data_IF_601334667194
#
_entry.id   IF_601334667194
#
_cell.length_a   1.000
_cell.length_b   1.000
_cell.length_c   1.000
_cell.angle_alpha   90.00
_cell.angle_beta   90.00
_cell.angle_gamma   90.00
#
_symmetry.space_group_name_H-M   'P 1'
#
loop_
_entity.id
_entity.type
_entity.pdbx_description
1 polymer ?
#
# COMPACT_ATOMS: atom_id res chain seq x y z
N UNK A 1 -21.58 13.11 -1.14
CA UNK A 1 -21.47 13.12 -2.44
C UNK A 1 -20.18 14.64 -2.59
N UNK A 2 -18.80 13.58 -2.42
CA UNK A 2 -17.50 13.89 -2.98
C UNK A 2 -16.35 12.14 -3.50
N UNK A 3 -15.86 11.91 -4.19
CA UNK A 3 -15.02 10.78 -4.46
C UNK A 3 -16.36 9.63 -4.85
N UNK A 4 -16.19 9.33 -6.31
CA UNK A 4 -16.26 8.08 -6.84
C UNK A 4 -15.33 7.47 -6.57
N UNK A 5 -14.48 6.98 -5.12
CA UNK A 5 -13.86 5.72 -4.63
C UNK A 5 -14.93 5.06 -3.63
N UNK A 6 -16.27 5.26 -3.47
CA UNK A 6 -16.92 4.20 -2.65
C UNK A 6 -16.65 2.72 -3.47
N UNK A 7 -16.53 2.76 -4.86
CA UNK A 7 -16.50 1.07 -5.02
C UNK A 7 -14.72 0.71 -5.05
N UNK A 8 -13.86 1.37 -4.84
CA UNK A 8 -12.39 0.78 -4.86
C UNK A 8 -11.61 0.24 -3.61
N UNK A 9 -12.13 1.68 -2.81
CA UNK A 9 -11.23 1.79 -1.18
C UNK A 9 -12.17 2.11 -0.01
N UNK A 10 -12.80 0.28 0.48
CA UNK A 10 -13.24 0.27 1.60
C UNK A 10 -11.99 0.28 3.33
N UNK A 11 -12.03 1.41 3.84
CA UNK A 11 -10.88 1.10 5.14
C UNK A 11 -11.83 0.61 6.36
N UNK A 12 -10.86 -0.07 7.18
CA UNK A 12 -11.74 -0.31 8.58
C UNK A 12 -10.26 0.06 9.29
N UNK A 13 -10.84 0.66 10.61
CA UNK A 13 -10.28 0.80 11.67
C UNK A 13 -9.70 -0.15 12.35
N UNK A 14 -8.81 -0.55 13.23
CA UNK A 14 -8.60 -1.49 13.94
C UNK A 14 -9.33 -2.81 14.15
N UNK A 15 -8.72 -3.56 12.92
CA UNK A 15 -8.22 -5.34 13.20
C UNK A 15 -7.65 -5.60 13.68
N UNK A 16 -7.56 -6.65 15.06
CA UNK A 16 -6.62 -7.15 15.54
C UNK A 16 -6.49 -8.73 14.61
N UNK A 17 -4.93 -8.49 14.68
CA UNK A 17 -4.69 -9.67 13.34
C UNK A 17 -3.45 -10.03 14.09
N UNK A 18 -3.00 -11.69 13.71
CA UNK A 18 -1.95 -12.16 14.23
C UNK A 18 -1.00 -12.06 13.11
N UNK A 19 0.00 -11.96 13.24
CA UNK A 19 1.35 -12.06 12.31
C UNK A 19 1.83 -13.72 12.11
N UNK A 20 2.33 -14.21 11.40
CA UNK A 20 2.79 -15.54 11.13
C UNK A 20 3.18 -15.99 12.20
N UNK A 21 3.86 -15.45 13.04
CA UNK A 21 4.72 -15.40 14.85
C UNK A 21 4.38 -15.57 15.55
N UNK A 22 2.31 -15.87 15.41
CA UNK A 22 1.67 -15.33 16.47
C UNK A 22 1.62 -14.87 17.52
N UNK A 23 2.42 -13.23 17.01
CA UNK A 23 2.43 -12.19 17.15
C UNK A 23 1.14 -11.24 17.01
N UNK A 24 0.27 -10.90 18.07
CA UNK A 24 -0.52 -9.82 17.41
C UNK A 24 -0.12 -8.54 17.28
N UNK A 25 -0.59 -8.15 15.87
CA UNK A 25 -0.35 -6.91 15.47
C UNK A 25 -1.53 -6.14 14.90
N UNK A 26 -1.50 -4.90 15.85
CA UNK A 26 -2.74 -4.03 15.33
C UNK A 26 -2.32 -2.89 14.46
N UNK A 27 -2.63 -2.77 13.54
CA UNK A 27 -2.03 -1.63 12.42
C UNK A 27 -3.35 -0.46 12.87
N UNK A 28 -2.96 1.04 12.66
CA UNK A 28 -4.04 1.93 13.28
C UNK A 28 -4.92 2.04 11.67
N UNK A 29 -4.62 1.77 10.70
CA UNK A 29 -6.19 1.73 9.54
C UNK A 29 -5.42 0.51 8.48
N UNK A 30 -6.17 0.09 8.47
CA UNK A 30 -6.10 -1.43 7.48
C UNK A 30 -7.39 -0.80 6.28
N UNK A 31 -6.63 -0.75 4.80
CA UNK A 31 -7.16 -0.04 3.90
C UNK A 31 -7.14 -1.58 2.80
N UNK A 32 -8.34 -1.54 2.54
CA UNK A 32 -9.26 -2.85 1.34
C UNK A 32 -8.53 -2.95 0.33
N UNK A 33 -7.54 -2.93 -0.26
CA UNK A 33 -7.85 -2.74 -2.17
C UNK A 33 -8.13 -3.91 -2.79
N UNK A 34 -8.18 -3.54 -3.79
CA UNK A 34 -9.01 -4.51 -4.92
C UNK A 34 -8.56 -5.82 -4.98
N UNK A 35 -9.21 -6.85 -5.13
CA UNK A 35 -8.87 -8.61 -5.29
C UNK A 35 -8.68 -9.48 -3.78
N UNK A 36 -9.16 -7.54 -2.30
CA UNK A 36 -8.91 -8.45 -1.05
C UNK A 36 -7.75 -8.07 -0.31
N UNK A 37 -6.83 -7.83 -1.31
CA UNK A 37 -5.49 -7.23 -0.70
C UNK A 37 -5.40 -6.34 0.14
N UNK A 38 -4.80 -6.17 1.35
CA UNK A 38 -4.65 -4.79 2.34
C UNK A 38 -3.59 -4.04 2.50
N UNK A 39 -3.36 -2.86 2.69
CA UNK A 39 -2.67 -1.96 3.01
C UNK A 39 -2.43 -1.61 4.13
N UNK A 40 -1.81 -1.90 4.75
CA UNK A 40 -1.43 -1.36 6.35
C UNK A 40 -1.21 0.05 6.30
N UNK A 41 -1.76 0.70 7.56
CA UNK A 41 -1.13 2.03 7.59
C UNK A 41 -1.17 2.48 9.22
N UNK A 42 0.20 2.79 9.58
CA UNK A 42 0.30 3.56 11.22
C UNK A 42 0.31 4.76 11.72
N UNK A 43 0.24 5.33 11.83
CA UNK A 43 -0.05 6.81 12.37
C UNK A 43 0.67 7.63 13.03
N UNK A 44 1.88 6.95 13.59
CA UNK A 44 2.83 7.03 14.87
C UNK A 44 3.42 8.07 14.88
N UNK A 45 3.91 8.83 13.95
CA UNK A 45 4.82 9.84 13.77
C UNK A 45 5.32 10.50 14.73
N UNK A 46 6.30 10.69 15.36
CA UNK A 46 6.15 11.64 16.63
C UNK A 46 7.14 13.13 16.14
N UNK A 47 5.80 14.33 16.60
CA UNK A 47 6.35 15.18 15.97
C UNK A 47 6.56 16.07 17.21
N UNK A 48 6.70 15.88 18.38
CA UNK A 48 6.76 16.60 19.78
C UNK A 48 8.55 17.55 19.21
N UNK A 49 9.69 16.77 19.09
CA UNK A 49 10.81 17.56 18.57
C UNK A 49 10.54 18.64 17.13
N UNK A 50 9.60 17.87 16.30
CA UNK A 50 8.95 19.09 15.25
C UNK A 50 8.51 20.50 15.59
N UNK A 51 7.77 20.24 16.75
CA UNK A 51 7.05 21.08 17.12
C UNK A 51 7.91 22.04 18.22
N UNK A 52 8.64 21.08 18.74
CA UNK A 52 9.64 22.38 19.37
C UNK A 52 10.58 22.66 19.00
N UNK A 53 11.16 22.43 17.65
CA UNK A 53 11.81 23.36 16.40
C UNK A 53 11.18 24.40 16.09
N UNK A 54 9.52 24.47 15.86
CA UNK A 54 9.10 25.44 15.76
C UNK A 54 8.97 26.45 16.13
N UNK A 55 9.09 26.63 17.69
CA UNK A 55 8.59 27.25 19.12
C UNK A 55 10.51 27.62 19.52
N UNK A 56 11.05 27.18 19.12
CA UNK A 56 12.66 27.53 19.94
C UNK A 56 12.91 28.84 18.42
N UNK A 57 13.73 29.69 18.90
CA UNK A 57 14.00 31.08 18.59
C UNK A 57 15.58 31.20 18.18
N UNK A 58 16.43 30.25 19.01
CA UNK A 58 18.21 30.20 18.67
C UNK A 58 17.56 29.38 17.14
N UNK A 59 18.93 29.34 16.77
CA UNK A 59 19.00 28.58 15.11
C UNK A 59 19.83 27.17 15.63
N UNK A 60 20.42 27.07 16.85
CA UNK A 60 21.19 26.26 17.43
C UNK A 60 20.06 24.70 17.80
N UNK A 61 19.19 25.20 18.55
CA UNK A 61 18.00 24.52 18.95
C UNK A 61 17.01 24.04 18.11
N UNK A 62 16.84 24.76 17.42
CA UNK A 62 15.90 24.59 16.13
C UNK A 62 16.79 23.48 14.73
N UNK A 63 17.71 23.34 14.87
CA UNK A 63 18.85 22.29 14.08
C UNK A 63 19.09 20.92 15.12
N UNK A 64 18.79 21.31 16.47
CA UNK A 64 18.93 20.33 17.69
C UNK A 64 17.80 19.55 17.32
N UNK A 65 16.59 20.17 17.41
CA UNK A 65 15.16 19.51 17.56
C UNK A 65 14.68 18.61 15.85
N UNK A 66 14.92 19.45 14.99
CA UNK A 66 14.68 18.73 13.50
C UNK A 66 15.62 17.75 13.39
N UNK A 67 17.13 17.60 13.78
CA UNK A 67 17.91 16.57 14.15
C UNK A 67 17.33 15.54 14.99
N UNK A 68 16.54 15.62 16.31
CA UNK A 68 15.41 14.84 16.98
C UNK A 68 14.87 14.37 16.21
N UNK A 69 13.87 14.52 15.62
CA UNK A 69 12.75 14.77 14.50
C UNK A 69 12.99 13.43 13.98
N UNK A 70 14.24 13.79 12.67
CA UNK A 70 14.35 13.13 11.45
C UNK A 70 14.53 11.77 12.33
N UNK A 71 15.62 12.03 14.25
CA UNK A 71 15.87 10.38 14.85
C UNK A 71 14.36 9.47 15.08
N UNK A 72 13.81 10.77 15.53
CA UNK A 72 12.82 9.61 15.64
C UNK A 72 11.73 9.31 15.23
N UNK A 73 11.63 9.63 13.32
CA UNK A 73 11.17 8.72 12.35
C UNK A 73 11.93 7.52 11.91
N UNK A 74 13.29 7.90 12.30
CA UNK A 74 13.73 6.85 11.72
C UNK A 74 13.99 5.52 13.23
N UNK A 75 13.56 5.71 14.19
CA UNK A 75 13.75 4.57 14.96
C UNK A 75 12.16 4.21 14.93
N UNK A 76 10.57 4.68 14.15
CA UNK A 76 10.10 4.67 14.31
C UNK A 76 9.50 3.21 12.65
N UNK A 77 10.69 3.86 11.78
CA UNK A 77 10.71 3.19 10.98
C UNK A 77 11.01 1.63 11.23
N UNK A 78 12.21 1.57 11.82
CA UNK A 78 12.72 0.54 12.82
C UNK A 78 11.81 -0.48 13.70
N UNK A 79 11.15 0.33 14.20
CA UNK A 79 9.85 -0.10 15.00
C UNK A 79 8.82 -1.28 14.03
N UNK A 80 8.81 -0.12 13.32
CA UNK A 80 7.00 -0.81 12.06
C UNK A 80 7.90 -1.63 11.22
N UNK A 81 9.27 -1.51 10.80
CA UNK A 81 9.54 -2.96 10.11
C UNK A 81 9.85 -4.21 11.01
N UNK A 82 9.56 -4.31 11.91
CA UNK A 82 9.81 -5.59 13.14
C UNK A 82 8.25 -5.98 13.14
N UNK A 83 7.26 -5.08 13.21
CA UNK A 83 5.77 -6.20 13.77
C UNK A 83 5.26 -6.74 12.02
N UNK A 84 5.80 -6.33 10.83
CA UNK A 84 5.46 -7.15 9.88
C UNK A 84 3.89 -7.31 9.41
N UNK A 85 3.69 -6.35 9.24
CA UNK A 85 1.83 -6.58 9.13
C UNK A 85 1.61 -7.14 7.95
N UNK A 86 1.95 -6.93 6.89
CA UNK A 86 2.13 -7.87 5.69
C UNK A 86 1.98 -8.84 5.58
N UNK A 87 2.48 -9.26 6.91
CA UNK A 87 2.28 -11.03 6.79
C UNK A 87 0.94 -11.44 7.96
N UNK A 88 0.23 -10.64 8.21
CA UNK A 88 -0.98 -10.68 9.23
C UNK A 88 -2.07 -11.25 8.41
N UNK A 89 -1.85 -11.43 7.16
CA UNK A 89 -2.70 -12.29 6.08
C UNK A 89 -2.38 -12.85 5.18
N UNK A 90 -3.19 -14.07 4.53
CA UNK A 90 -3.24 -15.06 3.70
C UNK A 90 -2.87 -14.28 2.71
N UNK A 91 -4.09 -13.35 1.91
CA UNK A 91 -4.09 -12.62 1.00
C UNK A 91 -2.58 -11.62 0.12
N UNK A 92 -2.84 -11.77 -1.26
CA UNK A 92 -1.60 -11.08 -2.19
C UNK A 92 -1.51 -9.69 -1.81
N UNK A 93 -1.00 -9.30 -0.13
CA UNK A 93 -0.84 -7.98 -0.07
C UNK A 93 0.40 -7.32 -0.34
N UNK A 94 0.24 -5.88 -0.75
CA UNK A 94 1.72 -4.99 -0.73
C UNK A 94 2.71 -5.57 0.45
N UNK A 95 3.70 -6.45 0.13
CA UNK A 95 5.10 -6.74 1.40
C UNK A 95 5.67 -5.48 2.13
N UNK A 96 4.74 -3.87 2.48
CA UNK A 96 4.75 -2.98 3.09
C UNK A 96 4.16 -2.84 4.07
N UNK A 97 4.51 -1.52 4.88
CA UNK A 97 3.57 -0.62 5.50
C UNK A 97 3.76 0.64 5.32
N UNK A 98 2.53 1.43 5.59
CA UNK A 98 3.04 3.24 5.40
C UNK A 98 3.14 3.73 7.29
N UNK A 99 4.39 4.58 7.25
CA UNK A 99 4.33 5.17 8.39
C UNK A 99 3.94 6.46 7.66
N UNK A 100 2.63 6.72 8.49
CA UNK A 100 1.86 7.87 8.35
C UNK A 100 2.62 9.24 9.10
N UNK A 101 2.94 10.54 8.19
CA UNK A 101 3.61 11.54 8.95
C UNK A 101 2.68 12.65 8.26
N UNK A 102 1.67 13.25 9.51
CA UNK A 102 0.65 13.89 9.29
C UNK A 102 0.71 15.40 9.12
N UNK A 103 1.80 16.08 8.16
CA UNK A 103 2.32 16.99 7.36
C UNK A 103 3.33 16.96 6.38
N UNK A 104 3.07 17.61 4.89
CA UNK A 104 4.22 17.66 4.10
C UNK A 104 5.54 18.39 4.61
N UNK A 105 5.29 18.98 5.61
CA UNK A 105 6.76 19.92 6.00
C UNK A 105 7.66 18.93 7.01
N UNK A 106 6.67 18.04 8.10
CA UNK A 106 7.62 17.44 9.04
C UNK A 106 7.89 16.40 8.36
N UNK A 107 7.49 15.74 6.85
CA UNK A 107 8.26 14.43 6.13
C UNK A 107 9.26 15.53 5.76
N UNK A 108 9.23 16.35 4.79
CA UNK A 108 10.30 17.03 4.05
C UNK A 108 11.29 17.22 4.77
N UNK A 109 11.27 17.95 6.24
CA UNK A 109 12.43 18.13 7.09
C UNK A 109 13.22 17.32 7.77
N UNK A 110 12.55 16.28 7.51
CA UNK A 110 13.07 15.21 8.55
C UNK A 110 13.82 14.48 7.75
N UNK A 111 13.91 14.49 5.80
CA UNK A 111 14.25 14.00 4.94
C UNK A 111 15.15 14.74 4.33
N UNK A 112 15.44 16.11 5.22
CA UNK A 112 16.42 17.22 4.73
C UNK A 112 17.58 17.21 5.66
N UNK A 113 17.16 16.60 7.11
CA UNK A 113 18.41 16.58 8.00
C UNK A 113 19.13 15.39 8.08
N UNK A 114 17.93 14.14 7.58
CA UNK A 114 18.50 12.63 7.33
C UNK A 114 18.39 12.80 5.89
N UNK A 115 19.14 12.71 4.71
CA UNK A 115 18.76 12.43 3.22
C UNK A 115 18.07 11.15 3.17
N UNK A 116 19.56 10.09 3.74
CA UNK A 116 19.39 8.43 3.94
C UNK A 116 18.11 7.63 4.27
N UNK A 117 17.19 8.31 5.34
CA UNK A 117 16.22 7.77 6.02
C UNK A 117 15.31 7.23 5.02
N UNK A 118 14.66 7.78 3.97
CA UNK A 118 13.72 7.58 2.96
C UNK A 118 14.18 6.35 1.57
N UNK A 119 15.63 6.19 1.56
CA UNK A 119 16.25 4.58 1.18
C UNK A 119 16.26 3.74 2.05
N UNK A 120 16.50 4.00 3.49
CA UNK A 120 16.82 3.18 4.40
C UNK A 120 15.50 2.62 5.05
N UNK A 121 14.19 3.42 4.66
CA UNK A 121 12.79 3.01 5.40
C UNK A 121 12.14 2.08 4.27
N UNK A 122 12.39 2.47 2.81
CA UNK A 122 12.23 1.23 1.65
C UNK A 122 12.85 -0.12 1.86
N UNK A 123 14.16 0.10 1.92
CA UNK A 123 14.48 -1.24 2.18
C UNK A 123 14.20 -1.95 3.31
N UNK A 124 13.60 -1.23 4.31
CA UNK A 124 12.68 -2.09 5.23
C UNK A 124 11.20 -2.19 5.46
N UNK A 125 10.91 -2.22 4.24
CA UNK A 125 10.10 -2.18 3.74
C UNK A 125 8.55 -1.64 4.61
N UNK A 126 9.59 -0.25 4.44
CA UNK A 126 8.07 0.89 5.62
C UNK A 126 8.32 2.08 4.20
N UNK A 127 7.62 2.37 3.71
CA UNK A 127 6.95 4.00 2.99
C UNK A 127 6.53 4.68 3.99
N UNK A 128 7.80 5.95 3.51
CA UNK A 128 7.17 7.03 4.30
C UNK A 128 5.99 7.93 3.77
N UNK A 129 5.14 8.14 3.87
CA UNK A 129 3.76 9.32 3.74
C UNK A 129 3.03 10.23 4.66
N UNK A 130 2.73 11.60 3.70
CA UNK A 130 2.08 12.36 3.92
C UNK A 130 0.94 12.19 3.67
N UNK A 131 -0.37 13.22 3.85
CA UNK A 131 -1.85 12.64 3.05
C UNK A 131 -1.30 12.93 1.43
N UNK A 132 -0.97 13.68 0.77
CA UNK A 132 -0.67 13.95 -0.46
C UNK A 132 -0.08 12.42 -1.00
N UNK A 133 1.12 12.39 -0.43
CA UNK A 133 1.45 11.27 -0.97
C UNK A 133 0.37 9.46 -0.48
N UNK A 134 0.15 9.59 0.52
CA UNK A 134 -0.66 8.79 0.30
C UNK A 134 -1.77 8.72 -0.13
N UNK A 135 -2.53 9.44 -0.75
CA UNK A 135 -3.63 9.97 -1.68
C UNK A 135 -3.17 9.52 -2.91
N UNK A 136 -2.12 9.55 -3.20
CA UNK A 136 -1.70 9.50 -4.76
C UNK A 136 -0.94 7.87 -4.84
N UNK A 137 -0.79 7.39 -3.60
CA UNK A 137 -0.18 5.91 -3.68
C UNK A 137 -1.18 5.02 -4.13
N UNK A 138 -2.63 5.33 -2.91
CA UNK A 138 -3.49 4.74 -3.35
C UNK A 138 -4.65 4.92 -4.39
N UNK A 139 -4.40 6.29 -5.24
CA UNK A 139 -5.00 6.31 -6.57
C UNK A 139 -4.18 5.50 -7.57
N UNK A 140 -2.92 5.46 -7.41
CA UNK A 140 -1.74 4.83 -8.32
C UNK A 140 -2.54 3.31 -7.62
N UNK A 141 -2.35 2.92 -7.36
CA UNK A 141 -2.88 1.70 -6.95
C UNK A 141 -4.00 1.24 -6.92
N UNK A 142 -5.27 1.84 -6.94
CA UNK A 142 -6.45 1.91 -7.62
C UNK A 142 -6.50 2.09 -9.26
N UNK A 143 -5.70 3.16 -9.63
CA UNK A 143 -5.46 2.90 -11.39
C UNK A 143 -4.82 2.01 -12.24
N UNK A 144 -4.03 1.92 -11.50
CA UNK A 144 -2.81 0.35 -11.87
C UNK A 144 -3.74 -0.82 -11.78
N UNK A 145 -4.85 -1.41 -10.86
CA UNK A 145 -5.91 -2.21 -10.66
C UNK A 145 -6.96 -2.30 -11.91
N UNK A 146 -7.47 -1.03 -12.25
CA UNK A 146 -8.21 -1.09 -13.14
C UNK A 146 -7.57 -1.89 -14.55
N UNK A 147 -6.18 -1.11 -14.47
CA UNK A 147 -5.79 -1.86 -15.76
C UNK A 147 -5.51 -3.02 -15.61
N UNK A 148 -5.42 -3.52 -14.87
CA UNK A 148 -5.23 -5.30 -14.76
C UNK A 148 -6.18 -5.99 -14.63
N UNK A 149 -7.79 -5.61 -14.32
CA UNK A 149 -9.18 -5.81 -14.03
C UNK A 149 -9.21 -6.12 -16.06
N UNK A 150 -8.60 -4.99 -16.82
CA UNK A 150 -8.90 -4.79 -18.01
C UNK A 150 -8.34 -6.48 -18.74
N UNK A 151 -7.11 -5.96 -18.54
CA UNK A 151 -6.25 -7.49 -19.03
C UNK A 151 -6.47 -8.48 -18.65
N UNK A 152 -7.34 -8.77 -17.66
CA UNK A 152 -7.59 -10.57 -16.86
C UNK A 152 -9.13 -10.65 -17.78
N UNK A 153 -10.04 -9.75 -17.97
CA UNK A 153 -11.26 -9.70 -18.99
C UNK A 153 -10.73 -10.09 -19.78
N UNK A 154 -9.97 -9.43 -20.53
CA UNK A 154 -9.35 -10.01 -22.13
C UNK A 154 -9.23 -11.11 -22.29
N UNK A 155 -8.10 -11.42 -21.17
CA UNK A 155 -7.87 -12.86 -21.02
C UNK A 155 -9.01 -13.88 -21.08
N UNK A 156 -9.74 -13.88 -19.84
CA UNK A 156 -10.87 -14.80 -19.93
C UNK A 156 -11.99 -14.57 -21.33
N UNK A 157 -12.19 -13.60 -21.89
CA UNK A 157 -12.53 -13.95 -23.15
C UNK A 157 -11.97 -14.20 -24.14
N UNK A 158 -10.86 -14.27 -24.33
CA UNK A 158 -9.69 -14.83 -25.36
C UNK A 158 -10.11 -16.77 -24.89
N UNK A 159 -9.91 -16.84 -23.63
CA UNK A 159 -9.89 -18.51 -23.48
C UNK A 159 -11.37 -18.80 -23.96
N UNK A 160 -12.22 -18.27 -23.44
CA UNK A 160 -13.78 -18.58 -23.51
C UNK A 160 -13.95 -18.99 -25.51
N UNK A 161 -13.09 -17.73 -25.99
CA UNK A 161 -13.51 -17.43 -27.40
C UNK A 161 -12.69 -18.49 -28.10
N UNK A 162 -11.39 -19.26 -27.65
CA UNK A 162 -10.52 -19.97 -27.99
C UNK A 162 -11.48 -21.96 -27.76
N UNK A 163 -12.23 -21.72 -26.99
CA UNK A 163 -12.78 -23.13 -26.50
C UNK A 163 -14.52 -23.10 -27.45
N UNK A 164 -15.01 -21.73 -27.59
CA UNK A 164 -16.26 -21.93 -28.20
C UNK A 164 -15.72 -22.36 -29.80
N UNK A 165 -14.55 -21.37 -30.55
CA UNK A 165 -13.70 -21.96 -31.55
C UNK A 165 -13.63 -23.29 -31.99
N UNK A 166 -13.17 -24.60 -30.56
CA UNK A 166 -12.67 -25.99 -30.55
C UNK A 166 -13.72 -26.66 -30.45
N UNK A 167 -15.25 -26.10 -29.84
CA UNK A 167 -16.24 -26.58 -30.33
C UNK A 167 -17.17 -26.77 -31.27
N UNK A 168 -16.95 -25.20 -31.70
CA UNK A 168 -17.67 -25.57 -33.13
C UNK A 168 -16.99 -26.10 -34.21
N UNK A 169 -15.83 -26.24 -34.33
CA UNK A 169 -14.81 -26.87 -35.07
C UNK A 169 -15.25 -28.40 -35.12
N UNK A 170 -15.18 -28.86 -33.71
CA UNK A 170 -15.90 -30.17 -33.43
C UNK A 170 -16.90 -30.77 -33.76
N UNK A 171 -18.07 -30.15 -33.83
CA UNK A 171 -19.38 -30.35 -34.25
C UNK A 171 -19.67 -30.00 -35.82
N UNK A 172 -18.84 -29.21 -36.17
CA UNK A 172 -18.87 -29.03 -37.85
C UNK A 172 -17.82 -30.71 -38.56
N UNK A 173 -17.29 -30.92 -37.87
CA UNK A 173 -16.04 -32.13 -37.99
C UNK A 173 -17.60 -33.35 -37.81
N UNK A 174 -18.33 -33.51 -37.11
CA UNK A 174 -18.87 -34.80 -36.98
C UNK A 174 -20.30 -34.46 -38.37
N UNK A 175 -20.75 -33.56 -38.76
CA UNK A 175 -21.69 -33.03 -39.64
C UNK A 175 -21.11 -33.59 -40.83
N UNK A 176 -19.76 -33.02 -41.15
CA UNK A 176 -19.17 -33.60 -42.15
C UNK A 176 -18.91 -35.00 -42.27
N UNK A 177 -18.78 -35.94 -41.09
CA UNK A 177 -18.75 -37.38 -41.36
C UNK A 177 -20.23 -38.24 -40.93
N UNK A 178 -21.03 -37.29 -40.86
CA UNK A 178 -22.30 -38.24 -40.99
C UNK A 178 -23.15 -37.88 -42.55
N UNK A 179 -22.37 -36.81 -43.32
CA UNK A 179 -22.79 -36.72 -44.63
C UNK A 179 -22.33 -37.98 -45.66
N UNK A 180 -21.35 -38.86 -45.15
CA UNK A 180 -20.37 -39.47 -45.80
C UNK A 180 -20.98 -41.08 -45.42
N UNK A 181 -21.86 -41.16 -45.06
CA UNK A 181 -22.44 -42.80 -44.93
C UNK A 181 -23.56 -42.86 -46.12
#
# INVERSE_FOLDING_TARGET
>A
ELSGMEPYCDFTEQTTSENRDGTGVRPDVKVRLPNGAHLFVDAKAPLDAYLRAQEATEQSIIDAELRAHAKALKDHVKDLARKKYWEADDQPSPEFVVLFVPGESFLADGLRVDPALLQEAMNQRVLLASPVNLLALLWAVAGGWQQARVNQHARDVAELGAELYDRVGTVLGKVEGAGRG
#
